data_IF_885796169533
#
_entry.id   IF_885796169533
#
_cell.length_a   1.000
_cell.length_b   1.000
_cell.length_c   1.000
_cell.angle_alpha   90.00
_cell.angle_beta   90.00
_cell.angle_gamma   90.00
#
_symmetry.space_group_name_H-M   'P 1'
#
loop_
_entity.id
_entity.type
_entity.pdbx_description
1 polymer ?
#
# COMPACT_ATOMS: atom_id res chain seq x y z
N UNK A 1 4.98 -3.10 16.14
CA UNK A 1 6.51 -3.46 15.74
C UNK A 1 7.50 -4.14 16.51
N UNK A 2 7.55 -5.63 16.48
CA UNK A 2 7.99 -6.51 17.78
C UNK A 2 9.29 -6.67 16.41
N UNK A 3 10.40 -6.89 17.29
CA UNK A 3 11.85 -7.72 17.28
C UNK A 3 11.96 -8.73 18.08
N UNK A 4 12.52 -9.61 16.56
CA UNK A 4 12.59 -11.45 17.27
C UNK A 4 13.65 -12.05 16.30
N UNK A 5 14.36 -12.57 17.14
CA UNK A 5 16.14 -13.17 16.28
C UNK A 5 15.39 -14.13 15.17
N UNK A 6 16.70 -14.01 14.68
CA UNK A 6 16.66 -15.43 13.23
C UNK A 6 16.71 -16.61 13.73
N UNK A 7 16.98 -16.49 14.92
CA UNK A 7 17.33 -18.01 15.52
C UNK A 7 15.44 -18.74 16.26
N UNK A 8 15.25 -17.42 17.00
CA UNK A 8 13.86 -17.89 17.28
C UNK A 8 12.20 -18.22 16.20
N UNK A 9 12.90 -17.31 15.28
CA UNK A 9 11.75 -17.26 14.20
C UNK A 9 11.70 -18.84 13.57
N UNK A 10 12.85 -19.48 13.19
CA UNK A 10 13.08 -20.29 12.44
C UNK A 10 12.31 -21.86 13.10
N UNK A 11 12.48 -21.81 14.38
CA UNK A 11 11.61 -23.13 14.89
C UNK A 11 9.98 -22.58 14.73
N UNK A 12 9.57 -21.81 14.71
CA UNK A 12 8.11 -20.77 15.05
C UNK A 12 7.72 -20.34 14.31
N UNK A 13 8.11 -20.35 12.42
CA UNK A 13 7.97 -19.21 11.73
C UNK A 13 6.25 -19.55 11.22
N UNK A 14 5.64 -21.04 11.49
CA UNK A 14 3.47 -20.55 11.78
C UNK A 14 3.19 -19.87 12.59
N UNK A 15 3.86 -20.09 13.76
CA UNK A 15 3.20 -18.99 14.81
C UNK A 15 3.32 -17.28 14.73
N UNK A 16 4.61 -16.79 13.93
CA UNK A 16 5.22 -15.61 13.97
C UNK A 16 4.74 -15.39 12.19
N UNK A 17 3.91 -15.97 11.83
CA UNK A 17 2.98 -15.74 10.13
C UNK A 17 1.70 -14.78 10.85
N UNK A 18 1.44 -15.76 11.26
CA UNK A 18 -0.05 -15.28 12.41
C UNK A 18 0.14 -13.94 13.07
N UNK A 19 1.05 -14.13 13.99
CA UNK A 19 1.11 -12.69 14.63
C UNK A 19 1.76 -11.49 13.91
N UNK A 20 2.08 -11.66 12.67
CA UNK A 20 2.57 -10.85 11.55
C UNK A 20 1.45 -10.58 10.61
N UNK A 21 0.26 -11.32 10.60
CA UNK A 21 -0.96 -10.85 10.28
C UNK A 21 -1.61 -9.25 11.38
N UNK A 22 -1.56 -9.11 12.57
CA UNK A 22 -1.75 -8.29 13.61
C UNK A 22 -0.71 -7.22 13.02
N UNK A 23 0.20 -7.47 13.65
CA UNK A 23 1.67 -6.49 13.52
C UNK A 23 3.05 -7.12 12.59
N UNK A 24 3.77 -5.93 12.29
CA UNK A 24 4.88 -6.17 11.41
C UNK A 24 6.16 -6.76 12.59
N UNK A 25 6.99 -7.60 12.10
CA UNK A 25 7.80 -7.65 12.89
C UNK A 25 9.10 -8.03 12.46
N UNK A 26 10.03 -7.13 12.95
CA UNK A 26 11.60 -7.12 12.19
C UNK A 26 12.05 -8.26 12.75
N UNK A 27 13.00 -8.97 11.87
CA UNK A 27 13.90 -10.06 12.39
C UNK A 27 15.04 -9.76 11.98
N UNK A 28 16.01 -9.86 13.05
CA UNK A 28 17.14 -9.62 13.98
C UNK A 28 18.28 -10.72 13.65
N UNK A 29 19.42 -10.70 12.93
CA UNK A 29 20.95 -11.94 13.17
C UNK A 29 21.68 -10.91 13.47
N UNK A 30 21.76 -11.38 14.94
CA UNK A 30 23.31 -10.66 15.41
C UNK A 30 23.04 -9.65 16.01
N UNK A 31 21.75 -9.12 16.62
CA UNK A 31 21.19 -7.90 17.08
C UNK A 31 21.04 -7.25 16.01
N UNK A 32 21.08 -7.12 14.97
CA UNK A 32 21.14 -6.28 14.04
C UNK A 32 19.62 -6.71 12.93
N UNK A 33 19.19 -5.42 12.36
CA UNK A 33 18.08 -5.74 11.41
C UNK A 33 18.20 -6.58 10.45
N UNK A 34 17.46 -7.34 9.92
CA UNK A 34 18.08 -8.44 8.92
C UNK A 34 16.94 -8.48 7.89
N UNK A 35 15.64 -8.58 8.05
CA UNK A 35 14.18 -8.62 7.32
C UNK A 35 13.35 -8.46 7.81
N UNK A 36 11.82 -8.28 7.69
CA UNK A 36 10.84 -7.60 8.19
C UNK A 36 9.84 -9.04 7.80
N UNK A 37 9.16 -9.46 8.53
CA UNK A 37 7.79 -10.54 8.07
C UNK A 37 6.59 -9.71 8.81
N UNK A 38 6.05 -9.57 7.69
CA UNK A 38 4.63 -8.90 7.30
C UNK A 38 3.69 -10.27 6.99
N UNK A 39 2.40 -10.53 7.59
CA UNK A 39 1.33 -11.67 7.61
C UNK A 39 0.27 -11.03 7.00
N UNK A 40 -0.84 -11.41 6.34
CA UNK A 40 -1.94 -10.73 5.71
C UNK A 40 -3.30 -12.02 5.97
N UNK A 41 -4.08 -11.28 7.00
CA UNK A 41 -5.34 -11.85 7.82
C UNK A 41 -6.13 -12.08 6.06
N UNK A 42 -5.73 -11.49 5.12
CA UNK A 42 -7.16 -11.74 3.72
C UNK A 42 -6.60 -11.23 2.81
N UNK A 43 -7.07 -11.83 1.07
CA UNK A 43 -6.73 -11.32 0.33
C UNK A 43 -6.69 -9.63 -0.06
N UNK A 44 -7.26 -9.07 0.52
CA UNK A 44 -7.45 -7.39 0.42
C UNK A 44 -6.03 -6.87 0.91
N UNK A 45 -6.21 -7.60 2.17
CA UNK A 45 -4.16 -7.10 2.57
C UNK A 45 -3.43 -7.12 2.11
N UNK A 46 -3.76 -8.58 1.01
CA UNK A 46 -2.23 -8.60 0.41
C UNK A 46 -2.36 -8.30 -1.04
N UNK A 47 -2.80 -7.36 -1.44
CA UNK A 47 -3.66 -6.73 -2.62
C UNK A 47 -3.23 -5.27 -1.82
N UNK A 48 -3.73 -4.60 -1.01
CA UNK A 48 -3.13 -3.72 -0.32
C UNK A 48 -1.35 -3.50 -0.36
N UNK A 49 -1.17 -4.09 -0.13
CA UNK A 49 0.27 -4.36 0.48
C UNK A 49 0.89 -4.60 -0.84
N UNK A 50 0.42 -4.86 -2.02
CA UNK A 50 1.18 -5.15 -3.51
C UNK A 50 0.92 -3.68 -3.91
N UNK A 51 -0.36 -2.81 -3.96
CA UNK A 51 -0.64 -1.92 -4.82
C UNK A 51 0.22 -0.86 -3.80
N UNK A 52 0.29 -0.52 -3.03
CA UNK A 52 1.22 0.09 -1.91
C UNK A 52 2.72 0.30 -2.62
N UNK A 53 2.97 -0.57 -2.94
CA UNK A 53 4.38 -1.25 -3.54
C UNK A 53 4.28 -1.24 -4.91
N UNK A 54 3.72 -1.28 -5.78
CA UNK A 54 3.42 -1.26 -7.42
C UNK A 54 4.25 0.25 -7.75
N UNK A 55 5.39 0.51 -8.15
CA UNK A 55 5.92 1.57 -8.66
C UNK A 55 4.82 2.32 -9.83
N UNK A 56 3.96 1.99 -10.33
CA UNK A 56 2.96 2.78 -11.40
C UNK A 56 2.48 3.12 -10.49
N UNK A 57 1.21 2.41 -9.65
CA UNK A 57 0.45 3.26 -8.91
C UNK A 57 1.06 4.23 -7.75
N UNK A 58 2.72 4.30 -7.28
CA UNK A 58 2.99 5.31 -6.91
C UNK A 58 3.54 6.44 -7.24
N UNK A 59 3.86 6.32 -8.80
CA UNK A 59 4.33 7.28 -9.68
C UNK A 59 2.52 8.18 -9.97
N UNK A 60 1.69 7.42 -10.15
CA UNK A 60 0.15 8.12 -10.43
C UNK A 60 -0.28 8.92 -9.28
N UNK A 61 -0.07 8.29 -7.75
CA UNK A 61 -0.38 8.69 -6.67
C UNK A 61 0.48 10.37 -6.48
N UNK A 62 1.94 9.95 -6.93
CA UNK A 62 2.58 11.65 -6.84
C UNK A 62 2.30 12.60 -7.97
N UNK A 63 1.95 11.94 -9.21
CA UNK A 63 1.49 12.87 -10.44
C UNK A 63 0.11 13.67 -9.79
N UNK A 64 -0.98 12.80 -9.63
CA UNK A 64 -2.00 13.29 -8.92
C UNK A 64 -1.79 14.24 -7.49
N UNK A 65 -0.68 14.09 -6.79
CA UNK A 65 -0.52 14.89 -5.49
C UNK A 65 -0.19 16.52 -5.76
N UNK A 66 0.79 16.02 -7.30
CA UNK A 66 1.74 17.25 -7.82
C UNK A 66 0.36 18.14 -8.68
N UNK A 67 -0.73 17.47 -9.74
CA UNK A 67 -1.97 18.11 -10.26
C UNK A 67 -2.48 19.12 -8.94
N UNK A 68 -3.21 18.51 -8.21
CA UNK A 68 -3.69 19.18 -7.12
C UNK A 68 -3.15 20.15 -6.31
N UNK A 69 -1.80 20.37 -6.26
CA UNK A 69 -1.23 21.17 -5.58
C UNK A 69 -0.97 22.57 -6.69
N UNK A 70 -0.86 21.79 -8.10
CA UNK A 70 -0.96 23.43 -9.07
C UNK A 70 -2.75 23.80 -9.57
N UNK A 71 -3.76 23.11 -8.73
CA UNK A 71 -4.92 23.65 -8.57
C UNK A 71 -5.48 23.28 -9.48
N UNK A 72 -5.23 21.95 -10.45
CA UNK A 72 -6.15 21.06 -11.66
C UNK A 72 -6.24 19.98 -10.66
N UNK A 73 -7.20 19.90 -9.74
CA UNK A 73 -8.27 19.29 -9.22
C UNK A 73 -9.42 19.66 -9.85
N UNK A 74 -10.33 18.25 -9.46
CA UNK A 74 -11.94 18.55 -9.83
C UNK A 74 -12.36 18.76 -7.84
N UNK A 75 -13.27 19.13 -7.63
CA UNK A 75 -14.23 19.22 -6.48
C UNK A 75 -15.05 18.33 -6.31
N UNK A 76 -15.18 17.62 -5.29
CA UNK A 76 -16.14 16.07 -4.90
C UNK A 76 -17.35 16.56 -5.24
N UNK A 77 -17.75 17.57 -4.84
CA UNK A 77 -19.38 17.95 -5.69
C UNK A 77 -19.92 18.00 -7.19
N UNK A 78 -18.12 18.24 -7.96
CA UNK A 78 -18.50 18.23 -9.30
C UNK A 78 -18.13 17.43 -10.10
N UNK A 79 -17.73 16.35 -9.26
CA UNK A 79 -17.43 14.33 -10.00
C UNK A 79 -19.15 14.28 -10.61
N UNK A 80 -19.30 13.43 -11.33
CA UNK A 80 -20.36 12.91 -11.70
C UNK A 80 -20.19 11.72 -11.57
N UNK A 81 -20.62 11.12 -10.63
CA UNK A 81 -20.62 9.80 -10.40
C UNK A 81 -21.30 8.81 -11.12
N UNK A 82 -21.24 8.58 -13.03
CA UNK A 82 -21.65 7.81 -13.47
C UNK A 82 -21.36 6.30 -13.21
N UNK A 83 -22.58 5.20 -12.82
CA UNK A 83 -21.72 3.81 -12.80
C UNK A 83 -21.49 3.29 -13.58
N UNK A 84 -20.22 2.00 -13.04
CA UNK A 84 -19.25 2.09 -13.94
C UNK A 84 -19.58 0.87 -14.99
N UNK A 85 -19.76 1.37 -16.13
CA UNK A 85 -20.28 0.96 -17.44
C UNK A 85 -19.42 1.35 -18.15
N UNK A 86 -19.41 3.11 -17.78
CA UNK A 86 -18.91 3.15 -19.68
C UNK A 86 -17.50 3.92 -19.16
N UNK A 87 -16.45 3.95 -20.36
CA UNK A 87 -15.27 4.20 -19.80
C UNK A 87 -14.48 5.25 -20.14
N UNK A 88 -14.38 6.05 -18.43
CA UNK A 88 -13.56 6.84 -18.34
C UNK A 88 -13.18 7.90 -18.96
N UNK A 89 -14.22 8.92 -19.11
CA UNK A 89 -14.03 10.54 -19.38
C UNK A 89 -14.29 11.24 -18.10
N UNK A 90 -12.49 11.21 -17.90
CA UNK A 90 -11.91 12.63 -17.01
C UNK A 90 -11.88 13.47 -17.94
N UNK A 91 -12.79 14.65 -17.46
CA UNK A 91 -12.68 15.71 -18.44
C UNK A 91 -11.43 16.25 -18.60
N UNK A 92 -10.98 16.16 -19.58
CA UNK A 92 -9.64 17.13 -20.40
C UNK A 92 -10.20 18.51 -20.81
N UNK A 93 -9.69 19.69 -20.37
CA UNK A 93 -9.52 20.58 -20.77
C UNK A 93 -11.07 21.48 -20.02
N UNK A 94 -10.53 22.94 -19.64
CA UNK A 94 -10.13 23.55 -20.27
C UNK A 94 -8.80 24.47 -19.87
N UNK A 95 -7.57 24.38 -20.22
CA UNK A 95 -6.57 25.83 -19.40
C UNK A 95 -7.00 26.56 -21.08
N UNK A 96 -7.53 27.81 -20.60
CA UNK A 96 -7.40 28.79 -21.63
C UNK A 96 -6.94 30.11 -20.15
#
# INVERSE_FOLDING_TARGET
MKEISLSEIKDRLSEYLRLAEEETIVITRHGKPAGVLVGFATEDDWFDYRLEHDERFLKRVTQARESLRAGQGIKLEEIDFEEPGDRGHFPTEKVA
#
